data_IF_854047166353
#
_entry.id   IF_854047166353
#
_cell.length_a   1.000
_cell.length_b   1.000
_cell.length_c   1.000
_cell.angle_alpha   90.00
_cell.angle_beta   90.00
_cell.angle_gamma   90.00
#
_symmetry.space_group_name_H-M   'P 1'
#
loop_
_entity.id
_entity.type
_entity.pdbx_description
1 polymer ?
#
# COMPACT_ATOMS: atom_id res chain seq x y z
N UNK A 1 6.95 34.48 50.75
CA UNK A 1 6.59 32.85 50.58
C UNK A 1 6.31 33.23 49.43
N UNK A 2 6.77 32.63 48.74
CA UNK A 2 7.03 31.12 48.43
C UNK A 2 5.95 30.00 47.42
N UNK A 3 5.00 30.18 46.28
CA UNK A 3 5.32 28.75 45.67
C UNK A 3 4.70 29.44 43.99
N UNK A 4 5.11 28.59 42.79
CA UNK A 4 5.43 27.25 42.32
C UNK A 4 4.11 26.73 42.03
N UNK A 5 3.69 25.80 41.29
CA UNK A 5 4.14 25.53 39.81
C UNK A 5 3.50 25.28 38.98
N UNK A 6 4.25 24.65 37.88
CA UNK A 6 4.02 23.48 36.39
C UNK A 6 3.22 24.28 35.40
N UNK A 7 4.37 24.80 34.84
CA UNK A 7 4.64 24.51 33.13
C UNK A 7 4.59 23.60 32.33
N UNK A 8 3.65 22.43 32.01
CA UNK A 8 3.92 21.36 31.05
C UNK A 8 4.57 22.00 29.27
N UNK A 9 5.94 21.37 29.29
CA UNK A 9 6.26 21.92 27.78
C UNK A 9 6.36 20.31 27.16
N UNK A 10 5.61 20.14 26.42
CA UNK A 10 6.17 19.36 24.85
C UNK A 10 5.25 19.46 23.48
N UNK A 11 5.48 20.52 23.19
CA UNK A 11 4.75 21.12 21.66
C UNK A 11 6.65 21.25 21.16
N UNK A 12 6.80 20.42 20.41
CA UNK A 12 7.70 20.63 19.68
C UNK A 12 8.03 21.45 18.35
N UNK A 13 7.93 22.73 18.91
CA UNK A 13 8.20 23.87 18.15
C UNK A 13 10.01 23.94 17.01
N UNK A 14 10.22 23.63 15.71
CA UNK A 14 11.45 23.39 15.34
C UNK A 14 12.17 24.88 16.31
N UNK A 15 13.40 24.55 17.03
CA UNK A 15 14.22 25.86 17.41
C UNK A 15 14.84 25.93 16.50
N UNK A 16 14.68 26.94 15.66
CA UNK A 16 15.47 27.73 14.55
C UNK A 16 16.63 28.48 15.49
N UNK A 17 17.89 28.29 16.14
CA UNK A 17 18.68 29.09 16.74
C UNK A 17 19.61 29.60 15.97
N UNK A 18 18.57 31.19 15.93
CA UNK A 18 19.58 32.21 15.30
C UNK A 18 20.64 33.35 15.98
N UNK A 19 21.75 32.56 15.43
CA UNK A 19 22.68 33.21 15.71
C UNK A 19 23.99 32.69 14.53
N UNK A 20 24.59 33.78 13.80
CA UNK A 20 25.37 33.95 12.85
C UNK A 20 25.05 32.79 11.44
N UNK A 21 24.34 33.54 10.42
CA UNK A 21 25.37 33.12 9.19
C UNK A 21 25.40 31.74 8.84
N UNK A 22 24.88 30.92 8.81
CA UNK A 22 25.42 29.71 8.33
C UNK A 22 23.84 28.85 7.89
N UNK A 23 23.73 28.15 6.72
CA UNK A 23 22.34 27.65 5.39
C UNK A 23 22.00 27.17 6.83
N UNK A 24 20.63 27.78 6.80
CA UNK A 24 19.45 26.37 7.55
C UNK A 24 19.12 25.16 6.66
N UNK A 25 19.81 24.48 6.81
CA UNK A 25 18.90 23.07 6.39
C UNK A 25 18.24 22.58 7.00
N UNK A 26 17.20 23.35 6.39
CA UNK A 26 15.96 22.58 6.55
C UNK A 26 16.24 20.84 6.58
N UNK A 27 16.18 20.29 7.50
CA UNK A 27 15.88 18.22 7.18
C UNK A 27 14.57 18.22 7.35
N UNK A 28 14.00 17.93 5.98
CA UNK A 28 13.33 17.80 5.66
C UNK A 28 13.46 15.92 5.89
N UNK A 29 12.67 15.19 6.94
CA UNK A 29 13.27 14.03 6.82
C UNK A 29 13.25 13.47 5.86
N UNK A 30 15.22 12.60 5.42
CA UNK A 30 15.15 12.10 3.81
C UNK A 30 13.82 11.27 3.63
N UNK A 31 13.27 11.70 2.39
CA UNK A 31 12.18 11.22 1.88
C UNK A 31 12.62 9.46 1.81
N UNK A 32 12.45 8.49 2.52
CA UNK A 32 12.54 7.24 2.55
C UNK A 32 11.67 6.87 1.14
N UNK A 33 12.77 5.97 0.31
CA UNK A 33 11.77 5.63 -0.76
C UNK A 33 11.45 4.13 -0.26
N UNK A 34 10.88 4.22 0.85
CA UNK A 34 9.97 3.26 1.66
C UNK A 34 9.16 2.21 0.23
N UNK A 35 9.09 0.56 0.57
CA UNK A 35 8.61 0.09 -0.22
C UNK A 35 7.16 0.26 -0.98
N UNK A 36 6.39 1.16 -0.09
CA UNK A 36 4.92 1.79 -0.90
C UNK A 36 5.53 2.39 -1.83
N UNK A 37 6.76 3.12 -2.24
CA UNK A 37 6.94 3.91 -3.32
C UNK A 37 6.83 2.85 -4.81
N UNK A 38 7.50 1.82 -4.65
CA UNK A 38 7.72 0.68 -5.54
C UNK A 38 5.78 0.04 -6.17
N UNK A 39 5.06 0.66 -5.22
CA UNK A 39 3.71 -0.22 -5.94
C UNK A 39 2.96 0.27 -7.15
N UNK A 40 2.95 1.46 -7.46
CA UNK A 40 2.70 1.92 -8.32
C UNK A 40 3.08 1.24 -10.02
N UNK A 41 2.30 1.05 -10.82
CA UNK A 41 2.49 0.74 -11.99
C UNK A 41 1.68 -0.64 -12.18
N UNK A 42 1.80 -1.46 -13.71
CA UNK A 42 1.35 -2.81 -14.40
C UNK A 42 1.87 -3.96 -13.14
N UNK A 43 0.73 -5.14 -13.51
CA UNK A 43 0.96 -6.15 -12.56
C UNK A 43 0.13 -6.99 -13.15
N UNK A 44 1.02 -7.83 -13.46
CA UNK A 44 0.58 -9.04 -14.11
C UNK A 44 0.57 -10.61 -13.46
N UNK A 45 -0.49 -11.61 -13.43
CA UNK A 45 -1.05 -12.51 -12.67
C UNK A 45 -1.80 -13.12 -13.30
N UNK A 46 -2.88 -14.29 -11.99
CA UNK A 46 -3.38 -15.14 -12.31
C UNK A 46 -4.49 -15.01 -10.93
N UNK A 47 -5.60 -15.51 -11.58
CA UNK A 47 -6.53 -15.58 -10.21
C UNK A 47 -7.33 -16.90 -10.45
N UNK A 48 -7.48 -17.70 -9.63
CA UNK A 48 -8.13 -19.07 -9.59
C UNK A 48 -9.47 -18.99 -8.53
N UNK A 49 -10.78 -19.32 -9.23
CA UNK A 49 -11.79 -19.63 -8.34
C UNK A 49 -11.70 -21.10 -7.40
N UNK A 50 -12.25 -20.90 -6.45
CA UNK A 50 -12.35 -22.29 -5.40
C UNK A 50 -13.59 -22.71 -5.49
N UNK A 51 -14.90 -22.13 -6.17
CA UNK A 51 -15.96 -23.02 -6.20
C UNK A 51 -15.76 -23.33 -7.99
N UNK A 52 -16.68 -24.84 -8.07
CA UNK A 52 -16.53 -26.10 -9.06
C UNK A 52 -17.29 -25.19 -10.15
N UNK A 53 -18.06 -24.50 -9.26
CA UNK A 53 -19.96 -23.75 -10.44
C UNK A 53 -19.18 -22.63 -10.91
N UNK A 54 -18.47 -21.44 -10.09
CA UNK A 54 -17.59 -20.36 -11.04
C UNK A 54 -16.41 -20.74 -11.48
N UNK A 55 -15.96 -22.13 -11.63
CA UNK A 55 -14.87 -22.73 -12.65
C UNK A 55 -16.03 -22.90 -13.94
N UNK A 56 -16.83 -23.93 -13.77
CA UNK A 56 -17.54 -23.92 -14.81
C UNK A 56 -18.43 -23.64 -15.60
N UNK A 57 -18.81 -21.86 -15.05
CA UNK A 57 -19.10 -21.05 -15.94
C UNK A 57 -18.27 -20.19 -16.54
N UNK A 58 -17.19 -19.99 -16.02
CA UNK A 58 -15.99 -19.70 -16.79
C UNK A 58 -15.02 -20.19 -17.87
N UNK A 59 -15.14 -21.16 -18.05
CA UNK A 59 -14.97 -22.37 -18.40
C UNK A 59 -13.77 -22.69 -17.95
N UNK A 60 -12.70 -22.54 -16.86
CA UNK A 60 -11.85 -22.70 -16.51
C UNK A 60 -11.93 -22.62 -15.13
N UNK A 61 -10.71 -22.63 -14.08
CA UNK A 61 -10.83 -22.55 -12.93
C UNK A 61 -9.60 -20.91 -12.80
N UNK A 62 -8.63 -21.70 -13.67
CA UNK A 62 -7.54 -20.33 -13.48
C UNK A 62 -7.69 -19.43 -14.61
N UNK A 63 -7.51 -17.75 -14.29
CA UNK A 63 -7.57 -16.92 -15.54
C UNK A 63 -5.81 -16.25 -15.09
N UNK A 64 -5.70 -15.04 -16.30
CA UNK A 64 -5.13 -14.17 -16.41
C UNK A 64 -5.48 -13.48 -15.52
N UNK A 65 -4.31 -12.50 -14.80
CA UNK A 65 -5.12 -11.29 -14.18
C UNK A 65 -3.93 -10.28 -14.49
N UNK A 66 -4.54 -8.84 -15.09
CA UNK A 66 -3.80 -7.72 -14.94
C UNK A 66 -4.04 -7.21 -14.14
N UNK A 67 -3.53 -5.73 -13.21
CA UNK A 67 -3.71 -5.07 -12.47
C UNK A 67 -2.67 -4.04 -12.55
N UNK A 68 -3.64 -2.45 -12.39
CA UNK A 68 -2.43 -1.24 -12.40
C UNK A 68 -2.47 -0.72 -10.67
N UNK A 69 -1.70 -0.21 -10.64
CA UNK A 69 -1.91 0.39 -8.95
C UNK A 69 -1.82 2.01 -9.21
N UNK A 70 -2.41 2.66 -8.90
CA UNK A 70 -2.40 4.25 -9.55
C UNK A 70 -1.99 5.02 -7.85
N UNK A 71 -1.11 5.57 -7.40
CA UNK A 71 -1.16 6.27 -6.56
C UNK A 71 -2.06 8.05 -6.60
N UNK A 72 -2.84 7.89 -5.81
CA UNK A 72 -3.74 9.07 -5.07
C UNK A 72 -3.08 9.80 -4.28
N UNK A 73 -2.17 9.47 -3.55
CA UNK A 73 -1.90 11.28 -2.04
C UNK A 73 -0.37 10.20 -1.66
N UNK A 74 0.09 10.59 -0.97
CA UNK A 74 1.71 10.20 -0.57
C UNK A 74 1.26 8.75 -0.05
N UNK A 75 0.05 8.43 0.74
CA UNK A 75 -0.39 7.10 1.56
C UNK A 75 -1.16 6.84 0.92
N UNK A 76 -2.19 6.78 -0.04
CA UNK A 76 -3.39 6.18 -0.76
C UNK A 76 -2.87 5.79 -1.85
N UNK A 77 -3.36 4.57 -2.35
CA UNK A 77 -3.78 3.89 -3.54
C UNK A 77 -4.93 3.27 -4.06
N UNK A 78 -4.98 3.08 -5.53
CA UNK A 78 -5.86 2.82 -6.51
C UNK A 78 -5.68 1.38 -7.14
N UNK A 79 -6.21 0.43 -6.64
CA UNK A 79 -5.98 -1.17 -7.20
C UNK A 79 -7.34 -1.19 -8.15
N UNK A 80 -6.86 -1.50 -9.76
CA UNK A 80 -7.46 -1.73 -11.12
C UNK A 80 -7.21 -2.98 -11.71
N UNK A 81 -8.10 -3.86 -11.44
CA UNK A 81 -8.08 -5.29 -11.78
C UNK A 81 -8.89 -5.83 -13.53
N UNK A 82 -8.23 -6.28 -14.04
CA UNK A 82 -8.79 -6.85 -15.36
C UNK A 82 -8.47 -8.03 -15.73
N UNK A 83 -9.08 -9.15 -16.06
CA UNK A 83 -10.61 -8.73 -16.20
C UNK A 83 -11.22 -8.68 -14.14
N UNK A 84 -12.24 -8.01 -14.45
CA UNK A 84 -13.42 -7.79 -12.99
C UNK A 84 -13.29 -9.23 -12.82
N UNK A 85 -12.66 -9.33 -11.82
CA UNK A 85 -13.02 -10.62 -10.58
C UNK A 85 -14.06 -10.72 -9.86
N UNK A 86 -14.99 -9.56 -9.73
CA UNK A 86 -16.02 -9.63 -9.35
C UNK A 86 -16.52 -8.14 -9.09
N UNK A 87 -17.51 -7.75 -7.90
CA UNK A 87 -17.99 -6.34 -8.31
C UNK A 87 -16.60 -5.39 -7.85
N UNK A 88 -15.82 -5.71 -7.44
CA UNK A 88 -14.88 -4.69 -6.80
C UNK A 88 -13.49 -4.85 -7.70
N UNK A 89 -13.57 -4.33 -8.93
CA UNK A 89 -12.45 -3.95 -10.09
C UNK A 89 -11.59 -3.42 -9.56
N UNK A 90 -12.52 -2.24 -8.80
CA UNK A 90 -11.10 -1.34 -8.50
C UNK A 90 -11.33 -1.25 -6.75
N UNK A 91 -10.37 -1.36 -6.05
CA UNK A 91 -9.99 -1.03 -4.95
C UNK A 91 -9.10 -0.13 -3.97
N UNK A 92 -9.31 0.78 -3.23
CA UNK A 92 -8.61 1.78 -2.65
C UNK A 92 -7.96 0.87 -1.30
N UNK A 93 -6.61 1.42 -1.00
CA UNK A 93 -5.89 0.83 0.31
C UNK A 93 -4.56 2.13 0.29
N UNK A 94 -4.33 2.05 1.75
CA UNK A 94 -3.43 3.17 2.05
C UNK A 94 -2.35 1.86 2.76
N UNK A 95 -0.83 2.77 2.26
CA UNK A 95 0.07 2.02 2.18
C UNK A 95 1.19 3.19 3.48
N UNK A 96 1.34 2.88 4.54
CA UNK A 96 2.44 3.65 5.57
C UNK A 96 3.45 2.86 5.66
N UNK A 97 4.49 3.37 6.28
CA UNK A 97 5.61 3.04 6.17
C UNK A 97 6.10 1.33 5.66
N UNK A 98 5.22 0.39 4.73
CA UNK A 98 5.59 -0.34 4.00
C UNK A 98 4.25 -1.69 4.88
N UNK A 99 3.66 -0.74 5.17
CA UNK A 99 2.31 -1.55 5.81
C UNK A 99 1.17 -1.19 5.10
N UNK A 100 0.30 -2.40 4.17
CA UNK A 100 -0.85 -2.13 3.47
C UNK A 100 -1.93 -2.37 4.51
N UNK A 101 -3.04 -1.11 4.39
CA UNK A 101 -4.59 -1.38 5.00
C UNK A 101 -5.43 -0.97 4.61
N UNK A 102 -6.58 -1.88 4.58
CA UNK A 102 -7.39 -2.27 3.47
C UNK A 102 -8.41 -1.43 4.23
N UNK A 103 -9.27 -0.72 3.70
CA UNK A 103 -9.98 0.49 4.25
C UNK A 103 -11.65 -0.11 5.13
N UNK A 104 -11.33 -1.35 3.93
CA UNK A 104 -12.86 -2.11 4.04
C UNK A 104 -13.30 -3.79 3.59
N UNK A 105 -12.47 -4.71 4.68
CA UNK A 105 -13.35 -5.86 4.34
C UNK A 105 -12.78 -7.06 5.55
N UNK A 106 -13.17 -7.45 6.50
CA UNK A 106 -12.13 -8.41 7.36
C UNK A 106 -12.14 -9.99 6.57
N UNK A 107 -12.96 -9.93 5.31
CA UNK A 107 -12.61 -11.21 5.22
C UNK A 107 -12.08 -11.11 3.55
N UNK A 108 -11.61 -10.27 3.44
CA UNK A 108 -9.93 -10.12 2.43
C UNK A 108 -8.22 -10.15 3.05
N UNK A 109 -7.71 -11.27 2.40
CA UNK A 109 -6.46 -11.09 2.73
C UNK A 109 -5.09 -10.61 1.70
N UNK A 110 -4.92 -9.62 1.92
CA UNK A 110 -3.92 -8.85 0.79
C UNK A 110 -2.58 -8.94 1.44
N UNK A 111 -1.36 -9.65 1.08
CA UNK A 111 -0.24 -9.71 1.23
C UNK A 111 0.77 -9.25 0.24
N UNK A 112 1.61 -8.22 0.72
CA UNK A 112 2.86 -7.57 -0.55
C UNK A 112 3.73 -7.90 -0.11
N UNK A 113 5.06 -8.07 -0.56
CA UNK A 113 6.12 -8.78 -0.46
C UNK A 113 7.01 -8.06 -1.74
N UNK A 114 8.24 -7.19 -1.66
CA UNK A 114 9.22 -6.62 -2.46
C UNK A 114 10.31 -7.41 -1.84
N UNK A 115 11.20 -8.38 -2.62
CA UNK A 115 12.60 -8.44 -2.15
C UNK A 115 13.70 -7.27 -3.00
N UNK A 116 14.35 -7.13 -2.27
CA UNK A 116 15.33 -6.20 -2.24
C UNK A 116 15.77 -6.58 -3.82
N UNK A 117 15.62 -7.29 -4.51
CA UNK A 117 15.91 -7.55 -5.98
C UNK A 117 15.13 -7.54 -7.01
N UNK A 118 14.08 -6.30 -6.55
CA UNK A 118 13.06 -5.96 -7.50
C UNK A 118 12.18 -6.63 -7.95
N UNK A 119 11.71 -7.88 -7.42
CA UNK A 119 10.19 -8.27 -7.80
C UNK A 119 9.70 -7.80 -6.80
N UNK A 120 8.41 -7.83 -6.92
CA UNK A 120 7.29 -7.39 -5.72
C UNK A 120 5.69 -8.10 -6.03
N UNK A 121 5.63 -8.82 -5.33
CA UNK A 121 4.59 -9.88 -5.06
C UNK A 121 3.26 -9.29 -4.25
N UNK A 122 2.07 -9.33 -5.07
CA UNK A 122 0.90 -9.51 -4.48
C UNK A 122 -0.01 -10.56 -4.01
N UNK A 123 -0.38 -11.05 -2.91
CA UNK A 123 -1.31 -12.23 -2.99
C UNK A 123 -2.46 -11.75 -2.18
N UNK A 124 -3.92 -12.04 -3.49
CA UNK A 124 -5.37 -11.73 -2.71
C UNK A 124 -5.55 -12.80 -2.17
N UNK A 125 -6.39 -13.50 -1.27
CA UNK A 125 -7.16 -14.74 -1.19
C UNK A 125 -8.11 -13.53 0.09
N UNK A 126 -9.68 -14.36 -0.45
CA UNK A 126 -10.73 -14.41 0.52
C UNK A 126 -11.73 -15.59 0.02
N UNK A 127 -12.97 -15.97 0.30
CA UNK A 127 -13.59 -16.95 0.35
C UNK A 127 -14.33 -17.38 -1.15
N UNK A 128 -13.59 -17.18 -2.01
CA UNK A 128 -14.63 -17.29 -3.24
C UNK A 128 -13.13 -17.30 -4.28
N UNK A 129 -11.58 -17.16 -3.98
CA UNK A 129 -10.51 -16.81 -5.05
C UNK A 129 -9.81 -16.69 -4.09
N UNK A 130 -8.66 -16.87 -5.38
CA UNK A 130 -7.03 -16.65 -4.45
C UNK A 130 -6.46 -15.43 -6.07
N UNK A 131 -5.73 -15.03 -6.01
CA UNK A 131 -4.98 -13.97 -6.99
C UNK A 131 -3.45 -13.89 -6.55
N UNK A 132 -2.40 -13.99 -7.61
CA UNK A 132 -1.27 -13.86 -7.22
C UNK A 132 -0.29 -12.84 -8.57
N UNK A 133 -0.35 -11.93 -8.44
CA UNK A 133 0.16 -10.62 -9.21
C UNK A 133 1.59 -10.49 -8.79
N UNK A 134 2.58 -10.75 -10.42
CA UNK A 134 4.03 -9.79 -9.89
C UNK A 134 3.59 -8.56 -10.62
N UNK A 135 5.07 -7.25 -10.26
CA UNK A 135 4.96 -6.24 -10.55
C UNK A 135 5.65 -6.46 -11.93
N UNK A 136 5.59 -5.69 -12.94
CA UNK A 136 6.29 -5.96 -14.93
C UNK A 136 7.16 -4.47 -14.37
N UNK A 137 8.34 -4.71 -14.54
CA UNK A 137 9.54 -3.32 -14.61
C UNK A 137 8.70 -2.68 -15.67
#
# INVERSE_FOLDING_TARGET
MSQMNRIRIVGIAGLCLLLSGTYCYAFLPARTHGPCFQLSGLWLGTYTYKNADDCKKSGACTHLLTAEIKRLSATGFQLDLSPPIDRHSTVSFICENGEISLPESPEHTVKFTCEKNAMCRIVYDDAHLGAVANRIK
#
